data_IF_574972546913
#
_entry.id   IF_574972546913
#
_cell.length_a   1.000
_cell.length_b   1.000
_cell.length_c   1.000
_cell.angle_alpha   90.00
_cell.angle_beta   90.00
_cell.angle_gamma   90.00
#
_symmetry.space_group_name_H-M   'P 1'
#
loop_
_entity.id
_entity.type
_entity.pdbx_description
1 polymer ?
#
# COMPACT_ATOMS: atom_id res chain seq x y z
N UNK A 1 13.24 -6.53 -24.65
CA UNK A 1 11.90 -5.19 -24.37
C UNK A 1 11.94 -4.79 -23.73
N UNK A 2 12.12 -3.50 -23.20
CA UNK A 2 11.74 -2.75 -21.78
C UNK A 2 10.56 -2.40 -22.15
N UNK A 3 9.82 -2.36 -21.21
CA UNK A 3 8.43 -1.99 -21.03
C UNK A 3 8.53 -0.01 -20.89
N UNK A 4 7.95 0.27 -21.76
CA UNK A 4 8.07 1.85 -22.04
C UNK A 4 7.66 2.59 -20.50
N UNK A 5 8.21 3.23 -19.55
CA UNK A 5 6.34 3.55 -18.57
C UNK A 5 5.49 4.43 -19.29
N UNK A 6 4.05 3.63 -19.22
CA UNK A 6 3.10 3.99 -19.60
C UNK A 6 2.72 5.07 -18.89
N UNK A 7 2.81 6.81 -19.21
CA UNK A 7 2.91 7.95 -18.38
C UNK A 7 1.34 7.74 -19.05
N UNK A 8 0.42 7.18 -17.51
CA UNK A 8 -0.76 6.99 -17.44
C UNK A 8 -0.78 8.71 -16.81
N UNK A 9 -1.55 9.46 -17.89
CA UNK A 9 -2.17 10.69 -17.57
C UNK A 9 -2.88 10.70 -16.80
N UNK A 10 -2.90 10.39 -15.33
CA UNK A 10 -3.91 10.62 -14.16
C UNK A 10 -4.43 12.39 -14.13
N UNK A 11 -5.53 12.27 -14.88
CA UNK A 11 -6.04 13.44 -14.53
C UNK A 11 -6.38 13.75 -13.23
N UNK A 12 -5.20 14.73 -12.67
CA UNK A 12 -5.76 15.43 -11.30
C UNK A 12 -6.83 15.36 -10.72
N UNK A 13 -7.46 14.83 -9.38
CA UNK A 13 -8.64 14.59 -8.79
C UNK A 13 -8.74 15.59 -8.43
N UNK A 14 -9.82 16.55 -9.48
CA UNK A 14 -10.20 17.75 -9.16
C UNK A 14 -11.38 17.69 -7.83
N UNK A 15 -11.28 17.97 -7.13
CA UNK A 15 -12.06 18.23 -5.65
C UNK A 15 -13.48 18.36 -6.28
N UNK A 16 -14.10 16.87 -6.30
CA UNK A 16 -14.98 16.23 -7.01
C UNK A 16 -16.68 17.19 -6.47
N UNK A 17 -16.49 17.93 -5.35
CA UNK A 17 -17.65 19.13 -4.97
C UNK A 17 -17.62 20.14 -4.38
N UNK A 18 -18.55 21.45 -4.24
CA UNK A 18 -18.07 22.68 -4.09
C UNK A 18 -18.00 22.55 -2.17
N UNK A 19 -18.40 21.14 -1.79
CA UNK A 19 -18.26 20.99 -0.20
C UNK A 19 -17.21 20.16 0.34
N UNK A 20 -16.34 19.30 -0.56
CA UNK A 20 -14.99 19.04 -0.69
C UNK A 20 -14.18 20.65 -0.64
N UNK A 21 -14.23 21.22 -1.28
CA UNK A 21 -13.54 22.82 -1.36
C UNK A 21 -13.49 23.16 -0.10
N UNK A 22 -14.47 23.43 0.05
CA UNK A 22 -14.65 24.12 1.33
C UNK A 22 -13.96 23.77 2.59
N UNK A 23 -14.52 22.13 2.67
CA UNK A 23 -13.66 21.47 3.68
C UNK A 23 -12.15 21.32 3.62
N UNK A 24 -11.32 21.46 1.97
CA UNK A 24 -9.88 21.88 2.10
C UNK A 24 -9.39 23.26 2.69
N UNK A 25 -10.21 23.89 2.65
CA UNK A 25 -10.19 25.43 3.15
C UNK A 25 -10.00 25.40 4.22
N UNK A 26 -10.88 24.54 5.28
CA UNK A 26 -11.18 24.92 6.64
C UNK A 26 -10.19 24.09 7.10
N UNK A 27 -9.61 23.14 6.24
CA UNK A 27 -8.47 22.34 7.14
C UNK A 27 -6.77 23.30 6.75
N UNK A 28 -6.99 23.78 5.54
CA UNK A 28 -5.63 24.53 5.37
C UNK A 28 -5.51 25.87 5.98
N UNK A 29 -6.46 26.67 6.50
CA UNK A 29 -6.68 27.56 7.62
C UNK A 29 -6.96 27.07 9.26
N UNK A 30 -6.63 25.78 9.45
CA UNK A 30 -6.36 25.28 10.95
C UNK A 30 -7.93 25.07 11.51
N UNK A 31 -8.78 25.78 10.54
CA UNK A 31 -10.53 25.61 11.53
C UNK A 31 -11.09 24.20 11.64
N UNK A 32 -10.45 22.67 11.03
CA UNK A 32 -11.12 22.08 10.90
C UNK A 32 -9.56 21.01 11.19
N UNK A 33 -9.69 20.39 12.27
CA UNK A 33 -8.20 19.11 12.15
C UNK A 33 -8.29 18.16 11.45
N UNK A 34 -7.25 17.55 10.82
CA UNK A 34 -7.26 16.81 10.16
C UNK A 34 -7.73 15.51 10.16
N UNK A 35 -7.25 15.04 11.36
CA UNK A 35 -7.98 13.50 12.08
C UNK A 35 -9.21 13.59 12.33
N UNK A 36 -9.85 14.45 11.97
CA UNK A 36 -11.52 14.83 12.40
C UNK A 36 -12.32 14.58 11.08
N UNK A 37 -11.79 14.11 10.07
CA UNK A 37 -12.45 14.73 8.83
C UNK A 37 -13.21 13.32 8.07
N UNK A 38 -12.46 12.15 9.02
CA UNK A 38 -13.64 10.49 8.67
C UNK A 38 -14.69 10.67 9.64
N UNK A 39 -14.68 11.51 10.77
CA UNK A 39 -16.02 11.51 11.49
C UNK A 39 -17.31 12.76 11.20
N UNK A 40 -16.74 13.49 10.21
CA UNK A 40 -16.99 14.84 9.60
C UNK A 40 -18.15 14.46 8.07
N UNK A 41 -17.27 14.09 7.32
CA UNK A 41 -17.17 13.83 6.07
C UNK A 41 -17.49 12.35 6.18
N UNK A 42 -17.96 11.37 6.87
CA UNK A 42 -18.60 10.05 6.69
C UNK A 42 -18.29 9.18 5.69
N UNK A 43 -17.56 9.83 4.70
CA UNK A 43 -16.56 8.70 4.04
C UNK A 43 -15.29 8.38 4.33
N UNK A 44 -14.56 7.54 4.29
CA UNK A 44 -13.08 7.47 4.61
C UNK A 44 -12.71 8.01 3.29
N UNK A 45 -13.14 7.61 2.01
CA UNK A 45 -12.66 7.84 1.26
C UNK A 45 -12.24 9.44 0.65
N UNK A 46 -13.65 10.09 0.74
CA UNK A 46 -13.49 11.86 0.80
C UNK A 46 -12.75 12.28 1.87
N UNK A 47 -12.26 11.57 2.55
CA UNK A 47 -11.65 12.30 4.06
C UNK A 47 -10.23 12.19 3.86
N UNK A 48 -9.68 11.00 2.89
CA UNK A 48 -8.17 11.00 2.47
C UNK A 48 -8.31 12.31 1.45
N UNK A 49 -8.93 12.16 0.54
CA UNK A 49 -9.21 13.65 -0.76
C UNK A 49 -9.19 14.63 -0.08
N UNK A 50 -9.76 14.83 0.62
CA UNK A 50 -9.82 16.34 1.54
C UNK A 50 -8.23 16.80 1.58
N UNK A 51 -7.80 15.58 3.16
CA UNK A 51 -6.85 15.65 3.51
C UNK A 51 -5.42 16.00 2.63
N UNK A 52 -5.15 14.85 1.22
CA UNK A 52 -4.72 15.33 0.50
C UNK A 52 -4.33 16.37 -0.63
N UNK A 53 -5.29 17.13 -0.73
CA UNK A 53 -5.60 17.99 -1.44
C UNK A 53 -5.27 19.65 -0.14
N UNK A 54 -5.28 19.49 0.92
CA UNK A 54 -4.74 20.40 1.60
C UNK A 54 -3.40 20.09 2.14
N UNK A 55 -3.23 19.04 2.27
CA UNK A 55 -1.78 18.84 2.09
C UNK A 55 -0.81 19.11 0.99
N UNK A 56 -1.27 19.48 0.10
CA UNK A 56 -0.74 19.92 -1.18
C UNK A 56 -0.41 21.12 -0.98
N UNK A 57 -1.76 21.97 -1.19
CA UNK A 57 -1.37 23.15 -0.89
C UNK A 57 -1.05 23.75 0.58
N UNK A 58 -0.83 23.34 1.41
CA UNK A 58 -0.22 23.56 2.43
C UNK A 58 1.68 23.80 2.08
N UNK A 59 2.11 22.59 1.80
CA UNK A 59 3.33 22.25 1.69
C UNK A 59 4.11 22.54 -0.06
N UNK A 60 2.94 23.37 -1.07
CA UNK A 60 2.86 23.16 -2.32
C UNK A 60 3.67 22.16 -3.46
N UNK A 61 3.59 20.94 -2.19
CA UNK A 61 4.27 19.79 -3.16
C UNK A 61 3.12 18.82 -3.41
N UNK A 62 3.27 18.58 -4.73
CA UNK A 62 2.52 17.19 -5.24
C UNK A 62 2.64 15.99 -4.54
N UNK A 63 1.46 15.74 -4.30
CA UNK A 63 1.66 13.99 -3.99
C UNK A 63 1.82 13.21 -5.34
N UNK A 64 1.45 13.46 -6.42
CA UNK A 64 1.60 12.71 -7.74
C UNK A 64 2.21 11.83 -8.03
N UNK A 65 2.03 10.68 -8.16
CA UNK A 65 2.59 9.17 -8.47
C UNK A 65 1.84 8.62 -6.80
N UNK A 66 1.26 9.17 -5.52
CA UNK A 66 0.82 8.44 -4.97
C UNK A 66 -0.10 7.88 -4.88
N UNK A 67 -0.75 6.47 -5.00
CA UNK A 67 -2.76 6.50 -5.74
C UNK A 67 -3.63 6.69 -4.69
N UNK A 68 -4.79 6.76 -4.57
CA UNK A 68 -6.02 7.33 -4.05
C UNK A 68 -7.37 6.33 -4.48
N UNK A 69 -7.15 6.35 -5.43
CA UNK A 69 -8.34 4.67 -5.85
C UNK A 69 -8.10 3.25 -5.50
N UNK A 70 -8.91 2.67 -5.79
CA UNK A 70 -8.24 1.21 -5.66
C UNK A 70 -8.41 0.78 -4.60
N UNK A 71 -8.66 1.38 -3.03
CA UNK A 71 -7.67 0.85 -1.89
C UNK A 71 -9.20 0.82 -1.11
N UNK A 72 -9.13 0.13 -0.11
CA UNK A 72 -10.94 0.33 0.85
C UNK A 72 -10.00 0.52 1.92
N UNK A 73 -9.76 2.20 2.37
CA UNK A 73 -9.86 3.06 3.54
C UNK A 73 -10.91 2.62 4.26
N UNK A 74 -11.78 2.25 4.65
CA UNK A 74 -12.50 1.75 5.32
C UNK A 74 -12.34 0.55 6.37
N UNK A 75 -11.17 -0.09 5.92
CA UNK A 75 -10.93 -1.09 6.41
C UNK A 75 -9.30 -0.92 7.31
N UNK A 76 -9.07 0.09 7.26
CA UNK A 76 -7.81 0.10 8.02
C UNK A 76 -8.28 1.75 9.29
N UNK A 77 -9.58 1.99 9.24
CA UNK A 77 -10.10 3.34 10.28
C UNK A 77 -9.75 2.39 11.72
N UNK A 78 -8.64 3.53 12.12
CA UNK A 78 -9.07 2.88 13.73
C UNK A 78 -8.38 1.40 13.95
N UNK A 79 -7.23 1.26 13.26
CA UNK A 79 -6.64 -0.18 12.69
C UNK A 79 -5.23 -0.35 12.54
N UNK A 80 -5.12 -0.01 11.34
CA UNK A 80 -3.77 -0.08 10.67
C UNK A 80 -2.95 1.34 10.71
N UNK A 81 -3.54 2.25 10.20
CA UNK A 81 -2.96 3.97 9.87
C UNK A 81 -4.55 5.04 10.42
N UNK A 82 -3.20 5.98 11.29
CA UNK A 82 -4.08 7.29 11.29
C UNK A 82 -3.48 7.90 9.95
N UNK A 83 -4.87 9.22 9.45
CA UNK A 83 -4.74 9.90 8.62
C UNK A 83 -4.02 9.68 7.22
N UNK A 84 -4.48 8.66 6.81
CA UNK A 84 -3.93 8.28 5.08
C UNK A 84 -4.22 9.75 4.15
N UNK A 85 -3.09 9.49 3.75
CA UNK A 85 -3.38 10.56 2.08
C UNK A 85 -3.10 10.11 0.83
N UNK A 86 -3.33 8.59 0.85
CA UNK A 86 -2.84 7.51 -0.51
C UNK A 86 -2.36 6.01 0.61
N UNK A 87 -1.68 5.06 -0.63
CA UNK A 87 -1.09 4.85 0.04
C UNK A 87 0.05 4.21 -1.41
N UNK A 88 1.07 2.89 -0.79
CA UNK A 88 2.17 3.04 -1.64
C UNK A 88 1.79 1.48 -2.34
N UNK A 89 2.13 1.24 -3.91
CA UNK A 89 1.89 -0.02 -4.59
C UNK A 89 3.39 -0.72 -4.15
N UNK A 90 3.58 -1.91 -3.31
CA UNK A 90 4.61 -2.64 -4.21
C UNK A 90 4.38 -3.96 -5.01
N UNK A 91 5.70 -4.02 -5.38
CA UNK A 91 5.55 -5.37 -6.28
C UNK A 91 5.58 -6.58 -5.26
N UNK A 92 4.51 -7.43 -6.31
CA UNK A 92 4.46 -8.89 -5.51
C UNK A 92 4.70 -9.94 -6.74
N UNK A 93 6.07 -10.40 -6.59
CA UNK A 93 6.32 -11.86 -6.94
C UNK A 93 6.34 -12.57 -6.71
N UNK A 94 6.26 -13.99 -7.52
CA UNK A 94 6.17 -15.16 -6.89
C UNK A 94 7.64 -16.11 -7.33
N UNK A 95 7.72 -16.65 -5.90
CA UNK A 95 8.52 -17.90 -5.89
C UNK A 95 8.45 -18.87 -5.45
N UNK A 96 8.31 -19.85 -6.59
CA UNK A 96 8.19 -21.39 -6.36
C UNK A 96 8.78 -22.64 -7.50
N UNK A 97 8.47 -24.15 -7.29
CA UNK A 97 7.64 -24.34 -5.58
C UNK A 97 8.69 -24.64 -5.00
N UNK A 98 8.67 -24.40 -3.53
CA UNK A 98 9.42 -25.11 -2.56
C UNK A 98 8.53 -26.12 -1.83
N UNK A 99 9.58 -26.96 -1.80
CA UNK A 99 9.32 -28.42 -1.57
C UNK A 99 9.56 -28.47 -0.09
N UNK A 100 8.59 -28.00 1.05
CA UNK A 100 8.96 -28.18 2.36
C UNK A 100 7.91 -29.34 3.37
N UNK A 101 8.39 -30.33 4.41
CA UNK A 101 7.58 -31.26 4.86
C UNK A 101 6.74 -31.93 4.54
N UNK A 102 6.95 -32.30 2.58
CA UNK A 102 6.34 -32.87 1.63
C UNK A 102 5.23 -32.30 1.12
N UNK A 103 4.95 -31.03 1.29
CA UNK A 103 4.26 -30.16 0.69
C UNK A 103 4.93 -29.05 -0.27
N UNK A 104 4.08 -28.84 -1.56
CA UNK A 104 4.91 -28.17 -2.27
C UNK A 104 3.94 -26.16 -2.11
N UNK A 105 4.78 -25.24 -1.67
CA UNK A 105 4.28 -23.61 -1.70
C UNK A 105 5.02 -22.85 -3.08
N UNK A 106 3.91 -22.10 -3.33
CA UNK A 106 4.49 -20.80 -4.26
C UNK A 106 4.32 -19.60 -2.94
N UNK A 107 5.49 -19.12 -3.16
CA UNK A 107 5.87 -18.26 -1.63
C UNK A 107 5.56 -16.80 -2.38
N UNK A 108 4.61 -15.59 -2.11
CA UNK A 108 4.28 -14.31 -2.94
C UNK A 108 5.66 -13.66 -2.18
N UNK A 109 6.07 -12.53 -2.04
CA UNK A 109 7.07 -12.06 -2.14
C UNK A 109 6.77 -10.42 -2.58
N UNK A 110 6.30 -9.26 -2.06
CA UNK A 110 6.38 -8.00 -1.72
C UNK A 110 7.78 -7.27 -2.12
N UNK A 111 8.58 -6.86 -2.76
CA UNK A 111 9.45 -6.40 -2.89
C UNK A 111 10.25 -5.30 -4.07
N UNK A 112 11.10 -4.37 -3.47
CA UNK A 112 11.66 -3.10 -4.67
C UNK A 112 13.13 -3.76 -5.34
N UNK A 113 13.32 -4.54 -4.49
CA UNK A 113 14.60 -5.05 -4.81
C UNK A 113 14.85 -5.90 -5.90
N UNK A 114 15.63 -5.43 -7.03
CA UNK A 114 15.99 -6.19 -7.69
C UNK A 114 16.95 -7.79 -7.85
N UNK A 115 16.63 -8.97 -8.51
CA UNK A 115 16.69 -10.13 -8.68
C UNK A 115 16.37 -10.77 -7.47
N UNK A 116 16.23 -10.57 -6.48
CA UNK A 116 15.77 -10.97 -5.11
C UNK A 116 14.75 -12.75 -5.03
N UNK A 117 13.42 -12.26 -5.88
CA UNK A 117 12.34 -13.19 -6.13
C UNK A 117 13.02 -13.74 -7.13
N UNK A 118 13.62 -13.66 -8.37
CA UNK A 118 14.25 -14.85 -9.18
C UNK A 118 15.89 -15.55 -8.38
N UNK A 119 16.14 -14.73 -7.26
CA UNK A 119 17.67 -15.51 -6.75
C UNK A 119 16.78 -16.74 -6.16
N UNK A 120 15.93 -16.32 -4.96
CA UNK A 120 15.14 -16.72 -3.93
C UNK A 120 14.28 -18.02 -4.82
N UNK A 121 13.91 -18.24 -6.01
CA UNK A 121 13.33 -18.76 -7.22
C UNK A 121 13.85 -20.05 -7.22
N UNK A 122 15.47 -19.33 -7.92
CA UNK A 122 16.64 -20.26 -7.67
C UNK A 122 16.84 -21.13 -7.05
N UNK A 123 17.12 -20.93 -5.30
CA UNK A 123 17.20 -21.88 -4.32
C UNK A 123 16.02 -22.67 -4.19
N UNK A 124 14.98 -22.29 -4.49
CA UNK A 124 14.11 -23.02 -4.11
C UNK A 124 13.74 -24.23 -5.19
N UNK A 125 14.43 -24.06 -6.62
CA UNK A 125 14.46 -25.41 -7.47
C UNK A 125 15.65 -26.30 -7.06
N UNK A 126 16.86 -25.63 -6.23
CA UNK A 126 17.71 -26.58 -5.80
C UNK A 126 16.89 -27.50 -4.94
N UNK A 127 16.65 -27.07 -4.33
CA UNK A 127 15.84 -27.56 -2.40
C UNK A 127 15.12 -28.64 -3.27
N UNK A 128 14.41 -28.22 -4.42
CA UNK A 128 13.33 -29.06 -5.18
C UNK A 128 14.21 -30.25 -5.80
N UNK A 129 14.74 -29.82 -6.17
CA UNK A 129 16.03 -30.75 -7.16
C UNK A 129 16.61 -31.99 -5.84
N UNK A 130 16.65 -31.57 -4.95
CA UNK A 130 17.19 -32.12 -3.56
C UNK A 130 16.41 -33.25 -2.88
N UNK A 131 14.92 -33.58 -3.40
CA UNK A 131 13.91 -33.95 -2.97
C UNK A 131 12.94 -33.10 -1.99
N UNK A 132 13.16 -31.82 -1.41
CA UNK A 132 13.22 -31.00 -0.77
C UNK A 132 13.44 -30.59 0.74
N UNK A 133 13.27 -30.03 1.60
CA UNK A 133 14.08 -29.87 2.73
C UNK A 133 12.59 -29.94 4.10
N UNK A 134 12.86 -30.01 5.31
CA UNK A 134 12.00 -30.30 6.23
C UNK A 134 11.81 -29.48 7.45
N UNK A 135 11.40 -28.90 7.93
CA UNK A 135 11.25 -28.28 8.76
C UNK A 135 11.03 -28.25 10.32
N UNK A 136 10.98 -27.45 11.39
CA UNK A 136 10.67 -27.91 12.91
C UNK A 136 10.32 -26.24 13.73
N UNK A 137 9.73 -25.89 14.37
CA UNK A 137 9.49 -25.00 15.28
C UNK A 137 9.92 -25.80 16.74
N UNK A 138 11.36 -24.77 17.15
CA UNK A 138 11.74 -25.42 18.32
C UNK A 138 10.98 -24.75 19.88
N UNK A 139 10.16 -23.36 19.35
CA UNK A 139 9.60 -22.45 20.42
C UNK A 139 8.52 -22.06 19.51
N UNK A 140 7.52 -21.69 20.40
CA UNK A 140 6.75 -20.60 19.83
C UNK A 140 6.16 -19.89 21.21
N UNK A 141 6.98 -18.68 21.29
CA UNK A 141 6.56 -17.59 22.80
C UNK A 141 5.84 -15.86 21.76
N UNK A 142 4.95 -15.27 21.89
CA UNK A 142 5.35 -14.06 22.14
C UNK A 142 4.63 -13.28 23.32
N UNK A 143 5.97 -12.90 24.25
CA UNK A 143 6.02 -12.43 25.65
C UNK A 143 5.74 -11.16 25.32
N UNK A 144 5.01 -10.75 26.55
CA UNK A 144 4.14 -9.51 26.73
C UNK A 144 5.20 -8.13 27.58
#
# INVERSE_FOLDING_TARGET
MACSPSIVDHIIPTVSSAEDEEMVDLVVKGTIHSHALEEQVGDCKGAVRIRREALQRITRRSLQGLPLDGFDYGSILKQCCEMPVGYVQIPVGLAGLLLLDGFEYIVPMATTEGCIVASTNRGFKGIYASSGTTSTILRDVFPR
#
